data_IF_794272735355
#
_entry.id   IF_794272735355
#
_cell.length_a   1.000
_cell.length_b   1.000
_cell.length_c   1.000
_cell.angle_alpha   90.00
_cell.angle_beta   90.00
_cell.angle_gamma   90.00
#
_symmetry.space_group_name_H-M   'P 1'
#
loop_
_entity.id
_entity.type
_entity.pdbx_description
1 polymer ?
#
# COMPACT_ATOMS: atom_id res chain seq x y z
N UNK A 1 -0.45 -11.32 -2.99
CA UNK A 1 -1.25 -10.46 -2.17
C UNK A 1 -1.09 -10.18 -0.92
N UNK A 2 -1.19 -8.63 -0.24
CA UNK A 2 -0.55 -8.72 1.79
C UNK A 2 -1.56 -8.28 2.28
N UNK A 3 -1.65 -8.26 3.18
CA UNK A 3 -2.84 -7.94 4.11
C UNK A 3 -1.86 -6.17 5.23
N UNK A 4 -2.52 -5.51 5.04
CA UNK A 4 -2.31 -3.76 5.72
C UNK A 4 -2.68 -4.48 7.02
N UNK A 5 -1.50 -4.46 8.23
CA UNK A 5 -0.90 -4.72 9.41
C UNK A 5 -1.26 -3.66 10.14
N UNK A 6 -0.85 -2.26 9.71
CA UNK A 6 -0.77 -1.25 10.26
C UNK A 6 -0.81 0.24 8.90
N UNK A 7 -1.14 1.14 9.37
CA UNK A 7 -1.44 2.16 8.71
C UNK A 7 -1.17 3.75 9.69
N UNK A 8 -0.63 4.85 8.66
CA UNK A 8 -0.67 5.97 9.03
C UNK A 8 -0.88 7.00 7.87
N UNK A 9 -1.25 8.39 8.20
CA UNK A 9 -1.58 9.37 7.66
C UNK A 9 -0.41 10.26 7.65
N UNK A 10 0.60 10.79 6.68
CA UNK A 10 1.10 11.82 6.36
C UNK A 10 0.58 12.84 5.20
N UNK A 11 -0.55 13.78 5.85
CA UNK A 11 -1.06 14.95 4.62
C UNK A 11 -1.97 14.35 3.81
N UNK A 12 -1.50 14.04 2.79
CA UNK A 12 -2.37 13.72 1.84
C UNK A 12 -2.45 11.84 1.59
N UNK A 13 -1.39 11.60 2.05
CA UNK A 13 -0.97 10.48 1.38
C UNK A 13 -0.96 9.53 3.11
N UNK A 14 -1.77 8.06 2.47
CA UNK A 14 -1.42 7.09 3.40
C UNK A 14 -0.55 6.03 3.65
N UNK A 15 0.30 5.84 4.49
CA UNK A 15 1.23 5.08 4.44
C UNK A 15 0.91 3.53 5.44
N UNK A 16 0.79 2.61 4.69
CA UNK A 16 0.30 1.29 4.91
C UNK A 16 1.44 -0.10 4.72
N UNK A 17 1.38 -0.26 5.78
CA UNK A 17 2.70 -1.39 6.49
C UNK A 17 1.95 -2.80 6.36
N UNK A 18 2.47 -3.31 5.16
CA UNK A 18 2.17 -4.84 4.66
C UNK A 18 2.80 -5.82 5.69
N UNK A 19 2.60 -6.79 5.87
CA UNK A 19 2.52 -8.22 6.49
C UNK A 19 3.88 -8.72 5.70
N UNK A 20 4.13 -8.61 4.20
CA UNK A 20 4.78 -8.96 3.38
C UNK A 20 4.73 -7.75 2.20
N UNK A 21 5.86 -7.43 1.72
CA UNK A 21 5.66 -6.67 0.26
C UNK A 21 6.04 -7.70 -0.90
N UNK A 22 5.57 -7.44 -2.20
CA UNK A 22 5.49 -8.73 -3.44
C UNK A 22 6.92 -8.46 -3.61
N UNK A 23 7.65 -9.67 -4.13
CA UNK A 23 9.44 -9.17 -4.94
C UNK A 23 8.81 -9.40 -6.20
N UNK A 24 7.98 -9.50 -7.06
CA UNK A 24 7.66 -9.27 -8.31
C UNK A 24 7.43 -8.03 -8.80
N UNK A 25 7.75 -7.59 -9.86
CA UNK A 25 7.54 -5.92 -10.07
C UNK A 25 6.07 -5.84 -10.21
N UNK A 26 5.94 -4.67 -9.80
CA UNK A 26 4.39 -4.09 -10.17
C UNK A 26 4.54 -2.60 -10.29
N UNK A 27 3.37 -2.27 -10.79
CA UNK A 27 3.13 -1.13 -11.57
C UNK A 27 1.91 -0.32 -10.27
N UNK A 28 1.00 -0.99 -10.15
CA UNK A 28 -0.10 -0.31 -9.35
C UNK A 28 -0.14 -0.98 -7.76
N UNK A 29 -1.30 -0.72 -7.01
CA UNK A 29 -1.63 -1.47 -5.86
C UNK A 29 -2.90 -1.13 -6.02
N UNK A 30 -3.97 -2.22 -5.71
CA UNK A 30 -5.15 -2.37 -5.62
C UNK A 30 -5.76 -3.00 -4.65
N UNK A 31 -6.72 -1.89 -3.81
CA UNK A 31 -7.04 -2.30 -2.64
C UNK A 31 -8.65 -2.15 -2.65
N UNK A 32 -9.68 -2.76 -1.90
CA UNK A 32 -10.55 -3.05 -1.80
C UNK A 32 -11.22 -2.69 -3.28
N UNK A 33 -10.94 -3.11 -4.52
CA UNK A 33 -11.28 -3.08 -5.69
C UNK A 33 -10.46 -1.84 -6.56
N UNK A 34 -10.23 -0.83 -6.10
CA UNK A 34 -9.79 0.22 -6.21
C UNK A 34 -7.94 0.74 -6.42
N UNK A 35 -7.69 1.02 -7.96
CA UNK A 35 -6.25 1.32 -8.42
C UNK A 35 -5.74 2.19 -8.15
N UNK A 36 -4.41 2.49 -7.39
CA UNK A 36 -3.57 2.99 -6.94
C UNK A 36 -2.52 3.53 -7.51
N UNK A 37 -1.76 4.36 -7.53
CA UNK A 37 -0.16 4.64 -8.24
C UNK A 37 0.35 3.73 -7.38
N UNK A 38 2.14 3.97 -7.71
CA UNK A 38 2.57 3.55 -6.74
C UNK A 38 3.60 4.82 -6.26
N UNK A 39 3.61 5.17 -5.19
CA UNK A 39 4.58 5.80 -4.53
C UNK A 39 5.56 5.79 -4.02
N UNK A 40 6.97 5.85 -4.42
CA UNK A 40 8.15 4.85 -3.76
C UNK A 40 8.48 5.42 -2.85
N UNK A 41 8.84 4.62 -1.71
CA UNK A 41 9.03 4.64 -0.56
C UNK A 41 10.68 3.63 -0.19
N UNK A 42 11.55 4.62 0.32
CA UNK A 42 12.94 4.16 0.55
C UNK A 42 13.32 3.63 1.84
N UNK A 43 12.77 4.39 2.94
CA UNK A 43 13.25 4.43 3.81
C UNK A 43 12.38 3.34 5.13
N UNK A 44 11.68 3.09 4.22
CA UNK A 44 10.01 1.96 5.49
C UNK A 44 10.40 0.71 5.05
N UNK A 45 10.86 -0.43 5.37
CA UNK A 45 10.88 -2.15 4.96
C UNK A 45 9.39 -2.34 4.85
N UNK A 46 8.04 -3.04 4.26
CA UNK A 46 7.46 -3.54 3.98
C UNK A 46 6.06 -2.44 4.06
N UNK A 47 6.65 -1.02 3.67
CA UNK A 47 5.59 -0.07 3.34
C UNK A 47 5.27 0.53 2.10
N UNK A 48 3.82 0.82 1.48
CA UNK A 48 3.70 1.56 0.69
C UNK A 48 3.04 2.78 0.82
N UNK A 49 3.23 3.92 0.14
CA UNK A 49 2.08 4.78 -0.03
C UNK A 49 1.15 5.06 -1.12
N UNK A 50 0.51 5.35 -0.50
CA UNK A 50 -0.77 5.72 -1.69
C UNK A 50 -1.89 7.09 -1.28
N UNK A 51 -1.67 7.88 -2.83
CA UNK A 51 -2.46 8.86 -2.62
C UNK A 51 -3.95 8.85 -2.18
N UNK A 52 -4.25 8.52 -1.08
CA UNK A 52 -5.89 8.27 -0.32
C UNK A 52 -5.71 8.76 0.63
N UNK A 53 -6.99 9.05 1.34
CA UNK A 53 -7.82 9.21 2.99
C UNK A 53 -8.69 8.33 3.11
N UNK A 54 -8.21 7.29 3.85
CA UNK A 54 -9.81 6.57 4.44
C UNK A 54 -8.64 5.69 5.09
N UNK A 55 -9.33 4.72 5.89
CA UNK A 55 -8.50 3.26 6.42
C UNK A 55 -8.56 1.89 5.61
N UNK A 56 -7.35 1.63 5.53
CA UNK A 56 -6.74 0.39 5.13
C UNK A 56 -6.44 -1.00 6.06
N UNK A 57 -6.65 -0.27 7.40
CA UNK A 57 -6.12 -0.96 7.97
C UNK A 57 -7.27 -2.72 8.07
N UNK A 58 -6.63 -3.89 7.22
CA UNK A 58 -6.97 -5.42 7.59
C UNK A 58 -7.72 -5.51 6.52
N UNK A 59 -7.19 -4.39 5.30
CA UNK A 59 -7.66 -4.80 4.17
C UNK A 59 -6.10 -5.53 2.94
N UNK A 60 -6.59 -6.08 2.24
CA UNK A 60 -5.79 -6.80 1.49
C UNK A 60 -5.58 -6.21 0.46
N UNK A 61 -4.34 -5.61 -0.35
CA UNK A 61 -3.30 -5.28 -1.48
C UNK A 61 -3.20 -6.48 -2.20
N UNK A 62 -3.65 -6.01 -3.10
CA UNK A 62 -3.20 -6.89 -4.61
C UNK A 62 -2.14 -5.81 -5.23
N UNK A 63 -0.73 -6.60 -5.96
CA UNK A 63 -0.14 -5.53 -6.75
C UNK A 63 0.04 -6.32 -8.03
N UNK A 64 -0.68 -5.13 -9.03
CA UNK A 64 -1.03 -5.07 -9.93
C UNK A 64 0.00 -4.90 -11.40
N UNK A 65 0.51 -5.62 -12.01
CA UNK A 65 1.57 -5.39 -13.08
C UNK A 65 1.35 -4.28 -14.43
#
# INVERSE_FOLDING_TARGET
MSTVIDEFHVKEYSVLKLDSLSQAPYRKYRIAGKEYDIIPMYDLPNCIAIKAKGTFLGKTVEFVQ
#
